data_IF_095050492851
#
_entry.id   IF_095050492851
#
_cell.length_a   1.000
_cell.length_b   1.000
_cell.length_c   1.000
_cell.angle_alpha   90.00
_cell.angle_beta   90.00
_cell.angle_gamma   90.00
#
_symmetry.space_group_name_H-M   'P 1'
#
loop_
_entity.id
_entity.type
_entity.pdbx_description
1 polymer ?
#
# COMPACT_ATOMS: atom_id res chain seq x y z
N UNK A 1 -30.78 48.61 -38.97
CA UNK A 1 -29.40 49.54 -38.71
C UNK A 1 -29.21 48.61 -37.61
N UNK A 2 -27.42 48.23 -37.24
CA UNK A 2 -27.15 47.96 -36.33
C UNK A 2 -27.46 47.48 -34.70
N UNK A 3 -27.21 46.65 -34.24
CA UNK A 3 -26.18 46.52 -32.66
C UNK A 3 -27.26 44.95 -32.41
N UNK A 4 -25.37 43.99 -32.33
CA UNK A 4 -24.42 44.10 -31.49
C UNK A 4 -24.40 43.85 -30.26
N UNK A 5 -24.23 42.53 -29.61
CA UNK A 5 -23.83 42.27 -27.61
C UNK A 5 -24.75 41.31 -27.39
N UNK A 6 -24.51 40.53 -26.56
CA UNK A 6 -23.08 39.77 -25.64
C UNK A 6 -23.42 38.60 -25.66
N UNK A 7 -22.49 37.76 -25.79
CA UNK A 7 -22.15 36.31 -25.20
C UNK A 7 -21.79 36.00 -23.51
N UNK A 8 -22.73 35.36 -22.85
CA UNK A 8 -22.64 34.76 -21.73
C UNK A 8 -22.53 32.98 -21.92
N UNK A 9 -21.60 32.63 -21.85
CA UNK A 9 -21.06 31.23 -21.62
C UNK A 9 -20.91 31.68 -19.71
N UNK A 10 -21.54 30.79 -19.56
CA UNK A 10 -22.01 30.57 -18.17
C UNK A 10 -21.53 28.75 -17.50
N UNK A 11 -19.60 28.72 -17.69
CA UNK A 11 -19.82 27.42 -17.12
C UNK A 11 -20.18 27.10 -16.04
N UNK A 12 -20.80 26.05 -15.76
CA UNK A 12 -20.63 25.31 -14.22
C UNK A 12 -20.06 24.93 -13.70
N UNK A 13 -18.87 25.31 -12.89
CA UNK A 13 -17.73 24.92 -12.22
C UNK A 13 -18.62 23.36 -11.12
N UNK A 14 -19.29 22.29 -11.48
CA UNK A 14 -19.21 21.44 -10.43
C UNK A 14 -17.57 21.25 -9.88
N UNK A 15 -17.32 21.73 -8.55
CA UNK A 15 -16.07 21.18 -7.78
C UNK A 15 -16.82 20.20 -6.81
N UNK A 16 -16.47 19.04 -7.25
CA UNK A 16 -16.58 17.82 -6.67
C UNK A 16 -15.70 18.00 -5.05
N UNK A 17 -16.79 17.42 -4.54
CA UNK A 17 -15.83 17.60 -2.92
C UNK A 17 -14.55 16.43 -2.94
N UNK A 18 -13.35 17.37 -2.10
CA UNK A 18 -12.07 15.80 -2.36
C UNK A 18 -12.28 15.79 -0.98
N UNK A 19 -12.89 14.17 -0.76
CA UNK A 19 -13.02 13.56 0.10
C UNK A 19 -11.55 13.06 0.37
N UNK A 20 -10.83 13.65 0.98
CA UNK A 20 -9.58 13.26 2.43
C UNK A 20 -10.36 12.61 2.72
N UNK A 21 -9.60 11.61 1.95
CA UNK A 21 -9.80 9.85 2.70
C UNK A 21 -8.57 9.90 4.13
N UNK A 22 -9.35 9.95 5.06
CA UNK A 22 -8.79 10.21 6.53
C UNK A 22 -7.90 9.20 6.68
N UNK A 23 -6.52 9.62 6.77
CA UNK A 23 -5.73 8.52 7.70
C UNK A 23 -5.91 7.49 8.05
N UNK A 24 -5.96 6.10 7.28
CA UNK A 24 -6.76 4.92 7.87
C UNK A 24 -5.77 5.11 9.38
N UNK A 25 -6.57 4.72 10.21
CA UNK A 25 -6.09 4.81 11.47
C UNK A 25 -4.67 3.58 11.84
N UNK A 26 -3.67 4.27 12.00
CA UNK A 26 -2.40 3.32 12.11
C UNK A 26 -2.81 2.15 13.00
N UNK A 27 -2.64 0.98 12.25
CA UNK A 27 -3.52 -0.48 12.53
C UNK A 27 -2.91 -0.69 14.02
N UNK A 28 -3.75 -1.23 14.61
CA UNK A 28 -2.71 -2.22 15.98
C UNK A 28 -1.76 -2.67 15.32
N UNK A 29 -0.28 -2.56 16.45
CA UNK A 29 0.86 -3.04 15.87
C UNK A 29 1.00 -4.69 15.03
N UNK A 30 -0.33 -5.17 15.11
CA UNK A 30 -0.64 -6.32 14.64
C UNK A 30 -1.34 -6.46 13.57
N UNK A 31 -1.64 -6.98 12.35
CA UNK A 31 -3.06 -7.03 11.55
C UNK A 31 -3.06 -8.82 11.05
N UNK A 32 -3.87 -9.31 10.70
CA UNK A 32 -4.67 -10.74 10.39
C UNK A 32 -4.15 -10.71 9.14
N UNK A 33 -3.95 -11.28 8.40
CA UNK A 33 -3.50 -11.62 6.83
C UNK A 33 -4.85 -12.38 6.23
N UNK A 34 -5.53 -12.33 5.30
CA UNK A 34 -6.64 -12.76 4.72
C UNK A 34 -6.25 -13.60 4.34
N UNK A 35 -6.88 -14.37 3.85
CA UNK A 35 -6.91 -15.77 2.84
C UNK A 35 -6.45 -14.93 0.78
N UNK A 36 -7.29 -13.85 0.57
CA UNK A 36 -7.23 -13.35 -0.37
C UNK A 36 -5.92 -12.23 -0.54
N UNK A 37 -4.92 -11.70 0.35
CA UNK A 37 -4.02 -11.05 0.59
C UNK A 37 -3.19 -10.66 -0.42
N UNK A 38 -2.39 -9.68 -1.06
CA UNK A 38 -1.58 -9.22 -2.55
C UNK A 38 -0.52 -8.85 -1.86
N UNK A 39 0.92 -9.17 -2.68
CA UNK A 39 1.91 -8.91 -2.19
C UNK A 39 2.32 -8.53 -3.76
N UNK A 40 2.80 -7.11 -3.98
CA UNK A 40 3.19 -6.37 -4.81
C UNK A 40 4.41 -6.02 -4.83
N UNK A 41 5.62 -6.11 -5.54
CA UNK A 41 6.80 -5.76 -5.15
C UNK A 41 7.03 -4.00 -6.26
N UNK A 42 6.78 -3.25 -4.95
CA UNK A 42 7.09 -1.93 -5.74
C UNK A 42 8.27 -1.91 -4.53
N UNK A 43 9.16 -0.64 -5.26
CA UNK A 43 10.70 -0.45 -3.92
C UNK A 43 11.19 -1.91 -3.39
N UNK A 44 11.50 -2.43 -4.50
CA UNK A 44 11.63 -4.36 -4.36
C UNK A 44 12.84 -4.20 -3.41
N UNK A 45 13.76 -3.62 -3.04
CA UNK A 45 14.22 -4.47 -1.74
C UNK A 45 14.64 -3.61 -0.41
N UNK A 46 13.13 -2.69 -0.50
CA UNK A 46 13.27 -1.58 0.62
C UNK A 46 11.87 -1.88 1.04
N UNK A 47 11.17 -2.41 0.69
CA UNK A 47 9.35 -2.32 0.75
C UNK A 47 8.79 -3.64 -0.08
N UNK A 48 7.58 -3.71 0.40
CA UNK A 48 6.74 -4.56 -0.73
C UNK A 48 5.21 -4.23 -0.02
N UNK A 49 4.35 -3.77 -1.31
CA UNK A 49 2.78 -3.74 -0.66
C UNK A 49 2.39 -4.15 -0.75
N UNK A 50 1.48 -4.76 -0.15
CA UNK A 50 0.67 -5.47 0.94
C UNK A 50 -1.14 -5.25 0.67
N UNK A 51 -1.87 -5.89 -0.21
CA UNK A 51 -3.67 -5.78 -0.35
C UNK A 51 -3.61 -6.87 0.67
N UNK A 52 -4.64 -6.64 1.96
CA UNK A 52 -5.22 -7.28 2.90
C UNK A 52 -6.54 -7.00 2.75
N UNK A 53 -7.57 -7.98 2.08
CA UNK A 53 -9.33 -7.71 2.12
C UNK A 53 -8.82 -6.28 1.29
N UNK A 54 -9.86 -5.29 2.30
CA UNK A 54 -9.97 -3.68 1.96
C UNK A 54 -8.82 -2.83 2.21
N UNK A 55 -7.89 -3.29 3.22
CA UNK A 55 -6.94 -2.25 3.70
C UNK A 55 -5.69 -2.95 2.75
N UNK A 56 -4.77 -1.51 3.12
CA UNK A 56 -3.56 -1.67 1.65
C UNK A 56 -2.79 -0.71 2.39
N UNK A 57 -1.04 -1.48 2.55
CA UNK A 57 -0.27 -1.42 3.22
C UNK A 57 1.13 -1.47 2.29
N UNK A 58 2.23 -0.47 2.74
CA UNK A 58 3.18 -0.39 2.40
C UNK A 58 4.49 -0.80 3.78
N UNK A 59 4.59 -2.37 3.84
CA UNK A 59 5.24 -2.76 4.19
C UNK A 59 6.95 -2.78 3.86
N UNK A 60 7.63 -2.13 5.20
CA UNK A 60 8.52 -1.37 4.90
C UNK A 60 9.91 -2.38 6.20
N UNK A 61 11.06 -2.94 5.31
CA UNK A 61 11.80 -3.54 5.89
C UNK A 61 12.93 -3.00 6.19
N UNK A 62 13.42 -3.66 7.60
CA UNK A 62 14.36 -3.11 8.63
C UNK A 62 15.63 -2.79 7.47
N UNK A 63 16.16 -3.90 6.74
CA UNK A 63 17.21 -3.86 6.30
C UNK A 63 17.15 -4.25 4.54
N UNK A 64 18.13 -3.64 3.46
CA UNK A 64 17.42 -4.01 1.96
C UNK A 64 17.74 -5.44 2.22
N UNK A 65 16.49 -6.15 1.55
CA UNK A 65 15.94 -7.33 1.18
C UNK A 65 16.30 -7.70 -0.34
N UNK A 66 17.13 -7.81 -1.03
CA UNK A 66 17.12 -7.88 -2.23
C UNK A 66 16.15 -9.36 -2.84
N UNK A 67 16.20 -10.08 -1.97
CA UNK A 67 15.34 -11.87 -2.45
C UNK A 67 13.92 -11.25 -2.48
N UNK A 68 13.58 -9.92 -2.40
CA UNK A 68 12.27 -9.71 -2.38
C UNK A 68 11.69 -9.28 -3.70
N UNK A 69 12.68 -9.07 -4.11
CA UNK A 69 12.22 -8.24 -5.68
C UNK A 69 12.31 -9.40 -6.53
N UNK A 70 13.03 -10.71 -6.50
CA UNK A 70 13.42 -11.93 -7.16
C UNK A 70 12.69 -13.06 -6.81
N UNK A 71 12.11 -13.14 -5.42
CA UNK A 71 12.12 -14.57 -4.89
C UNK A 71 10.58 -14.98 -5.24
N UNK A 72 10.39 -16.06 -6.05
CA UNK A 72 8.70 -16.98 -5.97
C UNK A 72 8.14 -17.03 -5.32
N UNK A 73 8.88 -17.05 -4.02
CA UNK A 73 8.35 -17.18 -2.56
C UNK A 73 8.06 -16.03 -2.16
N UNK A 74 7.30 -15.35 -1.47
CA UNK A 74 7.01 -14.20 -0.47
C UNK A 74 6.04 -14.70 0.62
N UNK A 75 6.10 -14.77 1.97
CA UNK A 75 5.55 -15.24 2.91
C UNK A 75 5.90 -14.63 4.00
N UNK A 76 4.82 -14.04 4.99
CA UNK A 76 4.55 -12.94 6.15
C UNK A 76 5.01 -14.76 6.92
N UNK A 77 5.74 -14.46 8.29
CA UNK A 77 6.04 -14.76 9.68
C UNK A 77 5.76 -13.97 10.71
N UNK A 78 5.58 -14.60 11.60
CA UNK A 78 5.33 -13.89 13.21
C UNK A 78 5.37 -15.30 13.81
N UNK A 79 6.75 -14.82 14.56
CA UNK A 79 6.57 -15.87 15.28
C UNK A 79 5.82 -15.63 16.60
N UNK A 80 5.28 -17.12 16.63
CA UNK A 80 4.01 -17.66 18.06
C UNK A 80 2.50 -16.94 17.46
N UNK A 81 2.56 -16.18 16.00
CA UNK A 81 1.23 -15.59 15.73
C UNK A 81 1.02 -15.88 14.50
N UNK A 82 0.86 -17.52 13.87
CA UNK A 82 0.77 -17.75 12.45
C UNK A 82 -0.41 -16.75 11.82
N UNK A 83 -0.47 -16.21 10.53
CA UNK A 83 -1.41 -15.39 9.89
C UNK A 83 -1.67 -14.24 10.58
N UNK A 84 -0.77 -13.53 11.13
CA UNK A 84 -0.82 -12.53 11.89
C UNK A 84 0.74 -11.50 11.17
N UNK A 85 0.59 -10.19 10.78
CA UNK A 85 2.14 -9.44 10.74
C UNK A 85 1.92 -8.38 11.45
N UNK A 86 3.08 -8.21 12.04
CA UNK A 86 3.13 -7.30 13.20
C UNK A 86 4.98 -6.68 12.96
N UNK A 87 4.77 -5.17 13.05
CA UNK A 87 6.23 -4.38 13.06
C UNK A 87 6.77 -4.47 14.38
N UNK A 88 5.88 -4.74 15.37
CA UNK A 88 6.38 -4.81 16.75
C UNK A 88 7.10 -6.49 16.99
N UNK A 89 6.72 -7.23 16.85
CA UNK A 89 6.95 -8.63 17.33
C UNK A 89 7.69 -9.01 16.47
N UNK A 90 8.71 -8.62 15.43
CA UNK A 90 9.33 -9.33 14.85
C UNK A 90 9.43 -10.25 13.88
N UNK A 91 8.59 -9.75 12.95
CA UNK A 91 7.61 -10.35 11.73
C UNK A 91 8.68 -10.09 10.97
N UNK A 92 8.83 -11.25 10.04
CA UNK A 92 9.79 -11.56 8.83
C UNK A 92 8.70 -11.75 7.21
N UNK A 93 9.04 -11.09 6.49
CA UNK A 93 9.26 -11.58 5.18
C UNK A 93 10.04 -12.81 4.54
N UNK A 94 9.35 -14.57 5.09
CA UNK A 94 10.25 -14.74 3.91
C UNK A 94 10.66 -15.36 2.83
N UNK A 95 11.53 -15.39 2.11
CA UNK A 95 11.92 -15.72 0.64
C UNK A 95 12.64 -16.81 0.69
N UNK A 96 13.08 -17.56 -0.60
CA UNK A 96 13.33 -18.46 -0.77
C UNK A 96 14.94 -18.74 -0.28
N UNK A 97 15.06 -17.05 -0.17
CA UNK A 97 16.89 -17.59 0.12
C UNK A 97 17.55 -16.39 1.24
N UNK A 98 16.25 -15.52 1.84
CA UNK A 98 16.54 -14.43 3.22
C UNK A 98 15.12 -14.60 3.69
N UNK A 99 15.63 -14.16 4.94
CA UNK A 99 14.25 -13.86 6.16
C UNK A 99 14.27 -12.18 5.83
N UNK A 100 13.82 -11.78 5.91
CA UNK A 100 14.00 -10.08 5.95
C UNK A 100 12.97 -9.61 7.06
N UNK A 101 13.38 -8.83 8.09
CA UNK A 101 12.78 -8.29 9.35
C UNK A 101 11.86 -7.16 8.37
N UNK A 102 10.35 -7.20 8.92
CA UNK A 102 9.74 -6.26 9.22
C UNK A 102 9.80 -5.30 10.16
N UNK A 103 9.80 -3.38 9.43
CA UNK A 103 10.50 -2.34 10.39
C UNK A 103 9.12 -1.91 10.62
N UNK A 104 8.00 -1.65 9.67
CA UNK A 104 6.81 -1.20 10.04
C UNK A 104 5.93 -1.05 9.04
N UNK A 105 4.30 -1.07 9.40
CA UNK A 105 3.34 -1.68 8.54
C UNK A 105 2.69 -0.05 8.20
N UNK A 106 2.90 0.68 6.76
CA UNK A 106 2.71 1.99 6.79
C UNK A 106 0.92 1.62 6.50
N UNK A 107 -0.15 2.34 6.30
CA UNK A 107 -1.51 2.46 5.97
C UNK A 107 -1.47 3.15 4.66
N UNK A 108 -2.03 2.77 3.76
CA UNK A 108 -2.38 3.73 2.66
C UNK A 108 -3.77 3.58 1.60
N UNK A 109 -4.21 4.61 1.15
CA UNK A 109 -5.18 4.61 0.56
C UNK A 109 -5.33 3.26 -0.58
N UNK A 110 -6.80 2.97 -0.81
CA UNK A 110 -6.52 2.11 -2.37
C UNK A 110 -6.17 3.20 -3.58
N UNK A 111 -6.10 4.26 -3.39
CA UNK A 111 -5.84 4.70 -4.59
C UNK A 111 -4.23 4.83 -4.89
N UNK A 112 -3.47 5.09 -3.60
CA UNK A 112 -2.03 5.26 -3.35
C UNK A 112 -1.53 3.56 -4.03
N UNK A 113 -1.96 3.24 -3.03
CA UNK A 113 -1.69 1.83 -3.51
C UNK A 113 -1.90 1.31 -4.79
N UNK A 114 -2.92 1.62 -5.92
CA UNK A 114 -3.12 1.18 -7.12
C UNK A 114 -1.95 2.25 -7.62
N UNK A 115 -1.80 3.60 -7.59
CA UNK A 115 -0.84 4.18 -8.45
C UNK A 115 0.80 3.66 -8.04
N UNK A 116 1.08 3.04 -6.99
CA UNK A 116 2.33 2.42 -6.44
C UNK A 116 2.25 1.01 -6.92
N UNK A 117 1.38 0.26 -6.60
CA UNK A 117 1.90 -1.01 -7.43
C UNK A 117 1.84 -0.77 -9.41
N UNK A 118 1.20 -0.07 -10.03
CA UNK A 118 1.54 0.15 -11.58
C UNK A 118 2.92 0.80 -11.68
N UNK A 119 3.66 1.36 -10.54
CA UNK A 119 4.77 1.85 -10.64
C UNK A 119 6.07 0.46 -9.89
N UNK A 120 5.86 -0.44 -10.71
CA UNK A 120 6.56 -1.55 -10.14
C UNK A 120 8.34 -1.49 -10.29
N UNK A 121 8.61 -0.35 -10.88
CA UNK A 121 10.03 -0.12 -11.27
C UNK A 121 11.13 0.06 -9.50
#
# INVERSE_FOLDING_TARGET
MKTLIATCLLALAAIAPAQAAEPAAAPADCITLSADQQLVRAGASRSILLRNADQHFVVHFRNSCDSAAISPTLVFETPGQEGQLCSAAGSVLKTRTQSCEIASLEPISAESYARKARNRR
#
